data_IF_964775031373
#
_entry.id   IF_964775031373
#
_cell.length_a   1.000
_cell.length_b   1.000
_cell.length_c   1.000
_cell.angle_alpha   90.00
_cell.angle_beta   90.00
_cell.angle_gamma   90.00
#
_symmetry.space_group_name_H-M   'P 1'
#
loop_
_entity.id
_entity.type
_entity.pdbx_description
1 polymer ?
#
# COMPACT_ATOMS: atom_id res chain seq x y z
N UNK A 1 16.12 -17.98 23.24
CA UNK A 1 17.20 -17.75 21.47
C UNK A 1 16.19 -16.67 21.39
N UNK A 2 16.90 -15.07 20.84
CA UNK A 2 16.60 -14.09 20.53
C UNK A 2 16.05 -14.60 19.06
N UNK A 3 14.16 -13.68 18.26
CA UNK A 3 14.02 -14.07 17.47
C UNK A 3 14.81 -13.53 16.15
N UNK A 4 15.01 -14.42 15.49
CA UNK A 4 16.07 -13.27 14.19
C UNK A 4 15.14 -13.02 13.02
N UNK A 5 15.57 -11.35 13.25
CA UNK A 5 14.67 -10.66 12.90
C UNK A 5 15.75 -10.58 10.93
N UNK A 6 15.25 -10.62 10.09
CA UNK A 6 15.38 -10.65 8.73
C UNK A 6 14.59 -9.13 8.37
N UNK A 7 15.53 -7.51 7.84
CA UNK A 7 15.01 -6.53 7.50
C UNK A 7 15.33 -6.59 6.03
N UNK A 8 14.71 -6.17 4.86
CA UNK A 8 15.10 -6.21 3.50
C UNK A 8 14.62 -4.85 2.92
N UNK A 9 15.47 -4.17 2.17
CA UNK A 9 14.56 -2.81 1.52
C UNK A 9 14.26 -3.27 0.22
N UNK A 10 13.15 -2.81 0.07
CA UNK A 10 13.23 -2.92 -1.60
C UNK A 10 13.02 -1.55 -2.19
N UNK A 11 13.95 -1.62 -3.67
CA UNK A 11 13.98 -0.38 -3.99
C UNK A 11 13.50 -0.67 -5.55
N UNK A 12 12.16 0.43 -5.88
CA UNK A 12 11.28 0.52 -7.10
C UNK A 12 12.31 1.49 -7.89
N UNK A 13 12.55 1.65 -8.89
CA UNK A 13 13.10 3.00 -9.51
C UNK A 13 12.07 2.99 -10.61
N UNK A 14 11.55 3.93 -11.45
CA UNK A 14 11.53 4.41 -12.77
C UNK A 14 11.77 5.79 -13.32
N UNK A 15 12.55 5.74 -14.07
CA UNK A 15 13.16 6.48 -14.83
C UNK A 15 12.29 7.14 -16.09
N UNK A 16 12.18 8.47 -16.42
CA UNK A 16 11.81 9.37 -17.41
C UNK A 16 12.74 10.17 -17.82
N UNK A 17 12.77 10.93 -18.89
CA UNK A 17 12.83 12.05 -19.25
C UNK A 17 12.41 13.37 -18.46
N UNK A 18 12.62 14.29 -17.85
CA UNK A 18 12.08 15.34 -17.72
C UNK A 18 11.34 16.50 -18.60
N UNK A 19 10.37 16.34 -18.45
CA UNK A 19 9.89 16.96 -19.56
C UNK A 19 9.62 18.70 -19.07
N UNK A 20 9.67 19.41 -18.14
CA UNK A 20 9.32 20.66 -17.51
C UNK A 20 7.89 20.59 -16.63
N UNK A 21 7.81 21.70 -16.04
CA UNK A 21 7.01 21.85 -14.61
C UNK A 21 7.48 22.00 -13.17
N UNK A 22 6.48 21.43 -11.90
CA UNK A 22 6.89 21.23 -10.84
C UNK A 22 7.23 19.99 -10.13
N UNK A 23 8.49 19.70 -9.71
CA UNK A 23 8.52 18.46 -9.90
C UNK A 23 8.70 17.89 -8.28
N UNK A 24 7.79 16.81 -8.12
CA UNK A 24 7.87 16.13 -6.59
C UNK A 24 8.52 14.56 -6.55
N UNK A 25 9.59 14.63 -7.28
CA UNK A 25 10.06 13.17 -7.73
C UNK A 25 11.81 13.49 -7.55
N UNK A 26 12.91 12.54 -7.41
CA UNK A 26 13.80 12.49 -7.79
C UNK A 26 14.59 13.03 -8.79
N UNK A 27 15.01 14.04 -8.84
CA UNK A 27 15.70 14.70 -10.35
C UNK A 27 17.59 14.30 -10.48
N UNK A 28 17.82 13.80 -11.82
CA UNK A 28 19.34 13.98 -12.11
C UNK A 28 19.68 14.64 -13.22
N UNK A 29 20.28 15.32 -13.27
CA UNK A 29 20.45 16.93 -14.03
C UNK A 29 22.22 16.74 -14.66
N UNK A 30 21.83 16.44 -16.12
CA UNK A 30 23.16 16.15 -16.59
C UNK A 30 23.88 17.28 -16.72
N UNK A 31 25.35 17.54 -16.89
CA UNK A 31 26.31 18.49 -17.22
C UNK A 31 26.08 19.61 -17.83
N UNK A 32 25.17 19.80 -19.19
CA UNK A 32 24.65 20.84 -19.81
C UNK A 32 23.54 20.42 -20.21
N UNK A 33 22.74 20.21 -19.05
CA UNK A 33 21.24 20.46 -19.04
C UNK A 33 20.91 21.50 -18.68
N UNK A 34 19.62 21.99 -19.84
CA UNK A 34 18.55 23.07 -19.80
C UNK A 34 18.33 24.16 -18.49
N UNK A 35 18.29 23.19 -17.60
CA UNK A 35 19.04 24.31 -16.18
C UNK A 35 19.97 23.41 -14.84
N UNK A 36 20.70 24.39 -14.32
CA UNK A 36 20.92 24.10 -13.40
C UNK A 36 20.50 23.24 -12.29
N UNK A 37 20.94 22.44 -11.06
CA UNK A 37 20.95 22.01 -9.89
C UNK A 37 20.21 22.57 -8.97
N UNK A 38 21.04 23.60 -8.85
CA UNK A 38 20.16 24.97 -8.09
C UNK A 38 18.56 25.39 -8.67
N UNK A 39 18.27 25.50 -10.27
CA UNK A 39 17.45 26.21 -10.68
C UNK A 39 16.18 24.96 -10.28
N UNK A 40 16.58 23.60 -10.81
CA UNK A 40 15.93 22.33 -10.59
C UNK A 40 15.77 22.07 -9.43
N UNK A 41 16.56 22.72 -8.15
CA UNK A 41 16.16 22.64 -6.23
C UNK A 41 15.07 23.71 -6.23
N UNK A 42 15.50 24.93 -6.98
CA UNK A 42 14.41 25.67 -6.73
C UNK A 42 12.52 25.62 -7.31
N UNK A 43 12.68 24.56 -8.46
CA UNK A 43 11.25 23.95 -8.73
C UNK A 43 11.23 23.13 -7.78
N UNK A 44 11.51 21.63 -7.10
CA UNK A 44 11.50 21.22 -6.02
C UNK A 44 10.64 21.90 -4.92
N UNK A 45 11.42 22.84 -4.30
CA UNK A 45 11.44 23.70 -3.36
C UNK A 45 10.12 24.38 -3.44
N UNK A 46 9.09 24.74 -4.91
CA UNK A 46 8.21 25.21 -4.76
C UNK A 46 7.17 24.55 -4.70
N UNK A 47 7.04 23.20 -4.56
CA UNK A 47 6.08 21.90 -4.38
C UNK A 47 6.36 22.00 -2.75
N UNK A 48 7.27 21.29 -2.07
CA UNK A 48 8.06 21.07 -0.70
C UNK A 48 9.28 22.19 -0.39
N UNK A 49 9.03 22.93 0.20
CA UNK A 49 10.17 23.86 0.69
C UNK A 49 10.78 22.97 1.75
N UNK A 50 12.08 23.52 1.54
CA UNK A 50 13.07 22.04 2.29
C UNK A 50 13.19 20.84 2.31
N UNK A 51 12.28 20.04 1.66
CA UNK A 51 12.33 18.62 1.32
C UNK A 51 13.19 18.21 0.64
N UNK A 52 13.85 18.33 0.16
CA UNK A 52 15.01 18.12 -1.20
C UNK A 52 16.03 18.76 -0.63
N UNK A 53 17.08 17.52 -0.80
CA UNK A 53 18.36 17.90 -0.91
C UNK A 53 19.29 17.69 -2.32
N UNK A 54 19.90 18.64 -2.57
CA UNK A 54 21.45 18.45 -3.33
C UNK A 54 22.07 17.94 -3.29
N UNK A 55 22.55 16.71 -4.25
CA UNK A 55 24.09 16.06 -4.26
C UNK A 55 24.44 15.73 -4.94
N UNK A 56 25.51 16.82 -5.15
CA UNK A 56 26.64 16.93 -6.50
C UNK A 56 27.38 15.97 -6.38
N UNK A 57 27.62 15.61 -7.87
CA UNK A 57 28.45 14.50 -8.21
C UNK A 57 29.46 14.24 -9.42
N UNK A 58 30.99 14.23 -9.14
CA UNK A 58 32.02 14.15 -9.71
C UNK A 58 31.76 12.87 -10.42
N UNK A 59 31.23 13.22 -11.61
CA UNK A 59 31.32 12.49 -13.07
C UNK A 59 31.10 13.04 -14.22
N UNK A 60 31.67 12.50 -14.74
CA UNK A 60 31.52 12.92 -16.41
C UNK A 60 30.56 13.58 -17.10
N UNK A 61 28.93 12.75 -17.06
CA UNK A 61 27.92 13.20 -17.65
C UNK A 61 26.68 14.31 -16.74
N UNK A 62 27.02 13.31 -15.07
CA UNK A 62 25.53 13.78 -14.18
C UNK A 62 26.94 14.97 -13.50
N UNK A 63 25.58 16.09 -13.30
CA UNK A 63 26.19 17.22 -12.37
C UNK A 63 25.67 16.94 -11.01
N UNK A 64 24.84 15.99 -10.56
CA UNK A 64 24.43 15.70 -9.72
C UNK A 64 22.55 15.23 -9.51
N UNK A 65 22.33 14.92 -8.35
CA UNK A 65 21.05 14.92 -7.95
C UNK A 65 20.47 15.86 -7.07
N UNK A 66 18.96 15.32 -7.28
CA UNK A 66 18.08 16.47 -6.39
C UNK A 66 17.04 15.36 -5.85
N UNK A 67 16.62 14.78 -4.32
CA UNK A 67 16.61 13.45 -3.96
C UNK A 67 15.39 14.14 -2.67
N UNK A 68 14.53 13.54 -2.42
CA UNK A 68 13.93 13.71 -1.17
C UNK A 68 14.81 13.45 0.17
N UNK A 69 14.85 14.25 1.08
CA UNK A 69 15.44 13.83 2.27
C UNK A 69 14.91 12.92 3.63
N UNK A 70 13.19 12.67 2.99
CA UNK A 70 12.96 11.38 3.46
C UNK A 70 13.61 9.61 3.05
N UNK A 71 13.90 10.11 1.56
CA UNK A 71 14.34 8.78 0.89
C UNK A 71 15.95 8.64 1.95
N UNK A 72 16.36 9.32 2.46
CA UNK A 72 18.01 9.16 2.27
C UNK A 72 18.12 9.51 4.29
N UNK A 73 16.61 9.59 4.99
CA UNK A 73 16.42 9.35 6.14
C UNK A 73 16.11 7.86 6.42
N UNK A 74 15.76 7.11 5.68
CA UNK A 74 15.10 5.52 4.76
C UNK A 74 16.40 4.81 4.68
N UNK A 75 17.43 5.54 3.56
CA UNK A 75 18.63 4.33 3.14
C UNK A 75 19.53 5.30 3.04
N UNK A 76 20.40 4.86 3.57
CA UNK A 76 21.90 6.34 3.38
C UNK A 76 21.92 6.35 2.26
N UNK A 77 22.81 7.46 2.21
CA UNK A 77 23.40 8.05 0.88
C UNK A 77 24.74 7.31 0.07
N UNK A 78 25.53 6.43 1.09
CA UNK A 78 26.16 6.00 0.68
C UNK A 78 25.71 4.52 -0.24
N UNK A 79 24.57 3.90 0.25
CA UNK A 79 24.24 3.06 -0.30
C UNK A 79 22.88 3.16 -1.10
N UNK A 80 22.39 4.36 -1.73
CA UNK A 80 21.32 4.88 -2.38
C UNK A 80 21.88 5.73 -3.44
N UNK A 81 22.75 6.21 -3.25
CA UNK A 81 23.03 7.55 -4.53
C UNK A 81 23.75 6.63 -5.47
N UNK A 82 24.96 5.42 -4.87
CA UNK A 82 25.29 4.99 -6.40
C UNK A 82 24.78 3.90 -6.98
N UNK A 83 23.75 3.17 -6.70
CA UNK A 83 22.75 2.65 -7.37
C UNK A 83 21.56 3.59 -8.26
N UNK A 84 21.28 4.76 -7.86
CA UNK A 84 20.68 5.71 -8.83
C UNK A 84 21.59 6.11 -9.75
N UNK A 85 22.95 6.68 -9.35
CA UNK A 85 23.48 7.12 -10.78
C UNK A 85 24.02 6.24 -11.09
N UNK A 86 24.22 4.52 -10.60
CA UNK A 86 24.61 3.46 -12.23
C UNK A 86 23.16 3.22 -12.98
N UNK A 87 22.11 3.37 -12.65
CA UNK A 87 21.40 3.03 -13.30
C UNK A 87 20.80 4.33 -14.16
N UNK A 88 21.11 5.69 -13.82
CA UNK A 88 20.97 6.80 -14.53
C UNK A 88 21.32 6.76 -15.29
N UNK A 89 23.09 6.59 -15.43
CA UNK A 89 24.02 6.38 -16.25
C UNK A 89 23.68 5.63 -17.70
N UNK A 90 22.81 4.78 -17.63
CA UNK A 90 22.41 4.11 -18.72
C UNK A 90 21.67 4.62 -19.81
N UNK A 91 21.38 5.17 -19.52
CA UNK A 91 20.41 6.10 -19.92
C UNK A 91 20.48 8.11 -20.38
N UNK A 92 21.03 8.34 -19.63
CA UNK A 92 21.37 9.80 -19.41
C UNK A 92 22.38 10.07 -21.02
N UNK A 93 22.28 11.36 -21.14
CA UNK A 93 23.26 12.83 -21.69
C UNK A 93 23.26 13.56 -20.75
N UNK A 94 24.44 14.38 -21.19
CA UNK A 94 25.07 15.27 -20.43
C UNK A 94 24.05 16.42 -20.61
N UNK A 95 23.26 16.81 -21.79
CA UNK A 95 22.14 17.77 -22.21
C UNK A 95 21.02 17.46 -21.68
N UNK A 96 20.20 16.25 -20.26
CA UNK A 96 19.50 15.69 -20.48
C UNK A 96 18.90 16.41 -18.94
N UNK A 97 17.77 15.56 -18.54
CA UNK A 97 17.19 16.03 -17.21
C UNK A 97 16.18 14.68 -17.18
N UNK A 98 17.00 13.18 -15.97
CA UNK A 98 15.78 12.76 -15.95
C UNK A 98 14.91 12.65 -14.25
N UNK A 99 13.56 12.54 -14.21
CA UNK A 99 13.22 12.30 -13.41
C UNK A 99 12.95 11.10 -12.74
N UNK A 100 13.18 10.84 -11.23
CA UNK A 100 13.08 9.15 -10.90
C UNK A 100 11.97 9.01 -10.15
N UNK A 101 10.96 8.30 -10.15
CA UNK A 101 9.96 7.71 -9.37
C UNK A 101 10.53 6.82 -8.15
N UNK A 102 11.16 7.12 -7.06
CA UNK A 102 11.39 6.39 -6.03
C UNK A 102 10.81 5.86 -5.62
N UNK A 103 10.98 4.72 -5.16
CA UNK A 103 9.90 3.77 -4.26
C UNK A 103 10.54 3.27 -3.33
N UNK A 104 10.43 3.02 -2.03
CA UNK A 104 11.41 2.50 -0.87
C UNK A 104 10.30 1.95 -0.24
N UNK A 105 10.53 0.64 0.18
CA UNK A 105 9.38 -0.16 1.10
C UNK A 105 10.28 -1.22 1.87
N UNK A 106 10.09 -1.18 3.26
CA UNK A 106 10.68 -2.07 4.09
C UNK A 106 10.62 -3.13 4.14
N UNK A 107 10.23 -4.32 3.34
CA UNK A 107 9.88 -5.95 3.70
C UNK A 107 10.57 -6.45 5.09
N UNK A 108 9.91 -6.58 6.29
CA UNK A 108 9.84 -7.33 7.49
C UNK A 108 9.62 -8.70 7.50
N UNK A 109 10.74 -9.67 7.85
CA UNK A 109 10.19 -11.11 7.97
C UNK A 109 10.64 -11.26 9.52
N UNK A 110 9.04 -11.60 10.17
CA UNK A 110 9.64 -12.36 11.66
C UNK A 110 9.13 -13.60 11.57
N UNK A 111 10.01 -14.32 12.42
CA UNK A 111 9.69 -15.57 12.96
C UNK A 111 8.65 -15.50 14.46
N UNK A 112 7.83 -15.70 14.97
CA UNK A 112 7.03 -15.72 15.93
C UNK A 112 7.47 -16.48 17.19
N UNK A 113 7.30 -17.07 18.20
CA UNK A 113 7.56 -18.82 18.86
C UNK A 113 6.19 -18.33 19.47
N UNK A 114 5.65 -19.25 19.43
CA UNK A 114 4.14 -19.26 19.82
C UNK A 114 4.39 -19.69 21.84
N UNK A 115 4.36 -18.99 22.30
CA UNK A 115 4.41 -19.26 23.88
C UNK A 115 3.08 -18.75 24.09
N UNK A 116 2.72 -19.40 25.06
CA UNK A 116 1.30 -19.85 25.47
C UNK A 116 -0.05 -18.82 25.12
N UNK A 117 0.87 -17.02 25.41
CA UNK A 117 -0.46 -16.28 25.43
C UNK A 117 -0.11 -15.64 23.59
N UNK A 118 0.09 -16.29 22.77
CA UNK A 118 -0.04 -15.87 21.20
C UNK A 118 -0.67 -17.20 20.79
N UNK A 119 -2.43 -16.58 20.71
CA UNK A 119 -3.14 -17.29 20.05
C UNK A 119 -2.63 -17.20 18.44
N UNK A 120 -3.02 -18.70 17.42
CA UNK A 120 -3.25 -17.90 15.97
C UNK A 120 -4.92 -18.23 16.09
N UNK A 121 -5.34 -16.36 15.80
CA UNK A 121 -6.56 -16.02 15.49
C UNK A 121 -6.92 -16.06 14.16
N UNK A 122 -6.44 -17.16 13.44
CA UNK A 122 -6.70 -17.50 12.24
C UNK A 122 -6.80 -19.10 11.38
N UNK A 123 -6.51 -20.14 12.45
CA UNK A 123 -6.68 -21.48 11.72
C UNK A 123 -8.35 -21.60 11.34
N UNK A 124 -9.20 -20.66 10.86
CA UNK A 124 -10.45 -21.68 10.14
C UNK A 124 -10.31 -22.59 9.39
N UNK A 125 -10.60 -23.79 9.43
CA UNK A 125 -10.86 -25.12 9.05
C UNK A 125 -11.52 -24.91 8.10
N UNK A 126 -11.16 -25.71 7.10
CA UNK A 126 -12.33 -25.84 5.99
C UNK A 126 -13.95 -26.23 6.46
N UNK A 127 -13.89 -26.91 7.43
CA UNK A 127 -15.05 -27.27 7.77
C UNK A 127 -15.77 -26.13 8.65
N UNK A 128 -15.37 -24.87 8.85
CA UNK A 128 -15.59 -24.08 9.64
C UNK A 128 -15.86 -22.80 8.13
N UNK A 129 -15.18 -22.77 7.27
CA UNK A 129 -15.76 -21.87 5.74
C UNK A 129 -16.55 -22.55 5.33
N UNK A 130 -17.08 -23.68 5.24
CA UNK A 130 -18.18 -24.50 5.24
C UNK A 130 -19.52 -24.31 5.72
N UNK A 131 -19.35 -24.30 6.54
CA UNK A 131 -20.13 -23.70 7.98
C UNK A 131 -20.65 -22.23 7.51
N UNK A 132 -19.63 -21.33 7.58
CA UNK A 132 -19.79 -19.98 7.35
C UNK A 132 -20.54 -19.43 5.71
N UNK A 133 -20.07 -20.29 4.94
CA UNK A 133 -20.99 -19.93 3.90
C UNK A 133 -22.38 -20.49 3.79
N UNK A 134 -22.44 -21.92 4.59
CA UNK A 134 -23.98 -22.06 4.60
C UNK A 134 -24.81 -20.93 5.55
N UNK A 135 -24.08 -20.58 6.61
CA UNK A 135 -24.93 -19.50 7.62
C UNK A 135 -24.99 -18.68 6.84
N UNK A 136 -24.21 -17.87 5.77
CA UNK A 136 -24.52 -16.47 5.44
C UNK A 136 -25.62 -16.19 4.31
N UNK A 137 -25.56 -17.73 3.01
CA UNK A 137 -26.39 -18.01 2.48
C UNK A 137 -27.87 -17.98 2.83
N UNK A 138 -27.97 -18.82 4.32
CA UNK A 138 -29.29 -19.04 4.98
C UNK A 138 -29.37 -17.65 5.36
N UNK A 139 -28.60 -16.91 6.17
CA UNK A 139 -29.17 -15.42 6.47
C UNK A 139 -29.26 -14.53 5.18
N UNK A 140 -29.06 -14.53 4.04
CA UNK A 140 -29.28 -13.93 3.26
C UNK A 140 -31.03 -14.24 2.74
N UNK A 141 -31.32 -15.07 2.20
CA UNK A 141 -32.51 -15.88 2.20
C UNK A 141 -33.63 -15.36 3.21
N UNK A 142 -33.67 -15.36 4.60
CA UNK A 142 -34.10 -14.80 5.67
C UNK A 142 -34.56 -13.20 5.25
N UNK A 143 -33.58 -12.47 4.96
CA UNK A 143 -33.20 -11.34 5.04
C UNK A 143 -34.29 -10.56 4.04
N UNK A 144 -34.04 -11.65 2.58
CA UNK A 144 -34.67 -11.18 1.71
C UNK A 144 -36.20 -11.65 1.79
N UNK A 145 -36.35 -12.63 2.04
CA UNK A 145 -38.04 -13.27 2.27
C UNK A 145 -38.89 -12.23 3.23
N UNK A 146 -37.86 -11.84 4.38
CA UNK A 146 -38.44 -10.78 5.63
C UNK A 146 -38.63 -9.25 4.84
N UNK A 147 -37.50 -8.82 3.91
CA UNK A 147 -38.01 -7.67 3.19
C UNK A 147 -39.57 -7.33 2.26
N UNK A 148 -39.67 -8.95 1.73
CA UNK A 148 -40.83 -9.28 0.48
C UNK A 148 -41.86 -9.52 1.30
N UNK A 149 -41.64 -9.85 2.91
CA UNK A 149 -42.96 -9.80 3.65
C UNK A 149 -43.56 -8.89 4.27
N UNK A 150 -42.54 -7.34 4.02
CA UNK A 150 -42.68 -6.22 4.52
C UNK A 150 -42.73 -7.00 6.52
N UNK A 151 -41.97 -7.96 6.65
CA UNK A 151 -41.41 -8.01 7.99
C UNK A 151 -42.49 -8.98 8.74
N UNK A 152 -43.57 -9.41 7.87
CA UNK A 152 -44.45 -10.42 8.76
C UNK A 152 -43.87 -12.09 8.44
N UNK A 153 -43.29 -12.03 10.03
CA UNK A 153 -42.33 -13.34 10.38
C UNK A 153 -43.52 -14.68 10.34
N UNK A 154 -44.91 -14.39 10.49
CA UNK A 154 -45.67 -15.81 10.00
C UNK A 154 -45.63 -16.03 8.42
N UNK A 155 -45.79 -14.99 7.56
CA UNK A 155 -45.65 -15.26 6.12
C UNK A 155 -44.38 -15.62 5.74
N UNK A 156 -43.35 -15.54 6.08
CA UNK A 156 -41.97 -16.22 6.26
C UNK A 156 -41.63 -17.38 6.44
N UNK A 157 -42.33 -17.88 7.77
CA UNK A 157 -41.70 -18.77 7.92
C UNK A 157 -42.46 -19.81 7.23
N UNK A 158 -44.26 -19.82 6.96
CA UNK A 158 -44.75 -20.62 5.79
C UNK A 158 -43.81 -20.67 4.55
N UNK A 159 -43.12 -19.61 4.15
CA UNK A 159 -42.53 -19.39 2.45
C UNK A 159 -41.36 -19.96 2.52
N UNK A 160 -40.56 -19.92 3.75
CA UNK A 160 -39.41 -20.94 3.84
C UNK A 160 -39.59 -22.31 4.43
N UNK A 161 -40.67 -22.56 4.23
CA UNK A 161 -41.07 -24.35 4.92
C UNK A 161 -40.57 -24.38 6.18
N UNK A 162 -40.61 -23.47 7.08
CA UNK A 162 -39.78 -23.63 8.70
C UNK A 162 -40.92 -23.11 9.98
N UNK A 163 -40.51 -23.81 11.09
CA UNK A 163 -41.54 -23.46 11.65
C UNK A 163 -41.09 -22.02 12.56
N UNK A 164 -42.28 -21.18 12.43
CA UNK A 164 -42.53 -19.80 13.83
C UNK A 164 -40.86 -19.67 14.39
N UNK A 165 -41.16 -20.46 15.36
CA UNK A 165 -39.86 -20.68 16.53
C UNK A 165 -38.52 -20.78 16.04
N UNK A 166 -38.21 -21.55 14.71
CA UNK A 166 -37.05 -21.43 13.71
C UNK A 166 -36.62 -20.30 13.36
N UNK A 167 -37.20 -20.25 12.65
CA UNK A 167 -37.20 -18.56 12.14
C UNK A 167 -36.86 -17.12 12.92
N UNK A 168 -37.60 -17.65 14.29
CA UNK A 168 -37.23 -16.23 15.09
C UNK A 168 -35.59 -16.60 16.12
N UNK A 169 -35.41 -17.94 15.95
CA UNK A 169 -33.73 -18.30 16.79
C UNK A 169 -33.31 -17.81 15.48
N UNK A 170 -33.46 -18.26 14.11
CA UNK A 170 -32.32 -17.64 12.76
C UNK A 170 -32.05 -16.08 13.36
N UNK A 171 -33.17 -15.29 12.77
CA UNK A 171 -33.23 -13.93 12.95
C UNK A 171 -32.67 -13.36 14.51
N UNK A 172 -32.83 -14.36 15.20
CA UNK A 172 -32.11 -13.87 16.60
C UNK A 172 -30.48 -14.04 16.85
N UNK A 173 -30.05 -15.11 16.29
CA UNK A 173 -28.50 -15.77 15.94
C UNK A 173 -27.85 -14.78 15.04
N UNK A 174 -28.32 -14.64 13.98
CA UNK A 174 -27.42 -13.73 12.80
C UNK A 174 -27.76 -12.42 13.16
N UNK A 175 -28.10 -11.68 14.38
CA UNK A 175 -28.39 -10.23 14.36
C UNK A 175 -29.28 -9.92 13.77
N UNK A 176 -29.93 -10.33 12.88
CA UNK A 176 -31.30 -9.76 11.84
C UNK A 176 -32.43 -8.70 12.50
N UNK A 177 -32.16 -7.47 11.87
CA UNK A 177 -33.01 -6.10 12.61
C UNK A 177 -33.61 -5.29 11.43
N UNK A 178 -35.09 -4.95 11.43
CA UNK A 178 -35.45 -3.89 10.55
C UNK A 178 -34.80 -2.69 10.40
N UNK A 179 -33.98 -2.60 9.55
CA UNK A 179 -33.53 -0.71 9.46
C UNK A 179 -35.16 0.03 9.59
N UNK A 180 -34.49 0.76 10.55
CA UNK A 180 -36.48 2.13 10.23
C UNK A 180 -35.31 3.02 9.52
N UNK A 181 -35.75 3.55 8.20
CA UNK A 181 -35.44 4.67 7.50
C UNK A 181 -36.36 5.90 8.28
#
# INVERSE_FOLDING_TARGET
MVPKQERKVELRLRFAEFKGGPVQKTLVVGKKAPITLKDAKKMTDSILPNHYQIIPVKDDIIAGLIIRKAALKMISEKALIPILIEEAKKIMVPENIIEIDLDVSLAIRRIIDLTEKAELKGKTTLKEMSKSAKERAEKEMIIQALEKANWNKAKVARQLDIDYKTLYYKIKNYGIKKQKN
#
